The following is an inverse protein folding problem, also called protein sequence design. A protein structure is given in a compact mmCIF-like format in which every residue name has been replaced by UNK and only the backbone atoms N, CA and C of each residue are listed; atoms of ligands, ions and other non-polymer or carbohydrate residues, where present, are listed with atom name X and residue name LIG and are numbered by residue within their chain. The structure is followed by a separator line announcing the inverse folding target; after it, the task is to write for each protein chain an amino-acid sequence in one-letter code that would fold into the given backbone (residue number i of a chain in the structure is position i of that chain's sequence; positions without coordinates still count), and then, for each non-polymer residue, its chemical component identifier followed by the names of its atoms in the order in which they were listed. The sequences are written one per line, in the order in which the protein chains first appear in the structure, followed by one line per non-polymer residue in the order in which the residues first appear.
data_IF_285691708189
#
_entry.id   IF_285691708189
#
_cell.length_a   1.000
_cell.length_b   1.000
_cell.length_c   1.000
_cell.angle_alpha   90.00
_cell.angle_beta   90.00
_cell.angle_gamma   90.00
#
_symmetry.space_group_name_H-M   'P 1'
#
loop_
_entity.id
_entity.type
_entity.pdbx_description
1 polymer ?
#
# COMPACT_ATOMS: atom_id res chain seq x y z
N UNK A 1 -5.75 -4.12 -9.16
CA UNK A 1 -5.79 -5.34 -8.44
C UNK A 1 -7.24 -5.46 -8.14
N UNK A 2 -7.58 -6.96 -8.33
CA UNK A 2 -8.48 -7.40 -7.97
C UNK A 2 -8.56 -7.96 -6.11
N UNK A 3 -9.40 -7.50 -5.41
CA UNK A 3 -9.51 -7.43 -4.46
C UNK A 3 -9.25 -9.04 -3.77
N UNK A 4 -9.57 -9.96 -4.48
CA UNK A 4 -9.12 -11.69 -3.95
C UNK A 4 -7.38 -11.81 -4.01
N UNK A 5 -6.96 -10.99 -4.75
CA UNK A 5 -5.32 -11.08 -4.90
C UNK A 5 -4.65 -10.53 -3.53
N UNK A 6 -5.41 -9.18 -2.83
CA UNK A 6 -5.05 -8.40 -1.74
C UNK A 6 -4.48 -9.95 -0.51
N UNK A 7 -5.55 -10.80 -0.56
CA UNK A 7 -5.40 -11.79 0.60
C UNK A 7 -4.11 -12.63 0.13
N UNK A 8 -3.65 -13.07 -0.86
CA UNK A 8 -2.53 -13.62 -1.52
C UNK A 8 -1.38 -13.00 -1.15
N UNK A 9 -1.42 -11.84 -1.55
CA UNK A 9 -0.43 -11.02 -1.75
C UNK A 9 0.36 -10.73 0.03
N UNK A 10 -0.74 -10.88 0.87
CA UNK A 10 -0.72 -10.85 1.96
C UNK A 10 0.01 -12.14 2.80
N UNK A 11 -0.34 -13.03 1.85
CA UNK A 11 0.16 -14.34 2.68
C UNK A 11 1.69 -14.86 2.20
N UNK A 12 1.66 -14.34 0.91
CA UNK A 12 3.35 -13.84 0.40
C UNK A 12 4.31 -12.70 0.83
N UNK A 13 4.01 -12.17 1.88
CA UNK A 13 4.32 -11.26 2.89
C UNK A 13 4.83 -9.50 1.60
N UNK A 14 3.79 -9.82 0.76
CA UNK A 14 3.93 -8.75 -0.05
C UNK A 14 3.70 -7.38 0.44
N UNK A 15 3.78 -6.42 0.74
CA UNK A 15 3.12 -4.50 1.11
C UNK A 15 2.57 -3.94 0.03
N UNK A 16 1.20 -3.81 0.37
CA UNK A 16 0.17 -2.77 -0.26
C UNK A 16 0.22 -1.60 -0.59
N UNK A 17 0.57 -0.65 -1.40
CA UNK A 17 0.37 0.16 -1.65
C UNK A 17 -1.08 0.97 -2.05
N UNK A 18 -2.29 2.02 -1.20
CA UNK A 18 -3.21 2.25 -1.93
C UNK A 18 -2.70 3.69 -2.96
N UNK A 19 -2.81 3.61 -4.22
CA UNK A 19 -2.85 4.84 -4.82
C UNK A 19 -4.12 5.15 -5.97
N UNK A 20 -4.62 6.07 -5.88
CA UNK A 20 -6.08 6.56 -6.78
C UNK A 20 -5.31 6.57 -8.04
N UNK A 21 -3.99 7.36 -8.17
CA UNK A 21 -3.42 7.34 -9.68
C UNK A 21 -4.53 8.75 -9.78
N UNK A 22 -4.70 9.77 -9.21
CA UNK A 22 -4.88 10.74 -9.26
C UNK A 22 -4.64 11.85 -10.31
N UNK A 23 -5.30 12.44 -11.29
CA UNK A 23 -4.86 13.38 -11.94
C UNK A 23 -4.95 14.62 -11.78
N UNK A 24 -6.04 14.99 -11.05
CA UNK A 24 -6.61 16.41 -10.31
C UNK A 24 -6.77 15.17 -8.78
N UNK A 25 -6.65 17.13 -8.15
CA UNK A 25 -7.01 17.44 -6.92
C UNK A 25 -7.91 16.33 -6.58
N UNK A 26 -9.04 16.69 -7.00
CA UNK A 26 -10.56 16.22 -6.33
C UNK A 26 -10.21 14.43 -6.75
N UNK A 27 -9.46 14.02 -7.63
CA UNK A 27 -9.70 12.69 -7.67
C UNK A 27 -8.59 12.43 -6.33
N UNK A 28 -7.90 13.16 -5.60
CA UNK A 28 -7.60 11.77 -4.47
C UNK A 28 -8.27 11.61 -3.60
N UNK A 29 -9.48 11.99 -3.52
CA UNK A 29 -10.60 11.33 -2.93
C UNK A 29 -11.11 9.98 -3.01
N UNK A 30 -10.73 9.57 -4.19
CA UNK A 30 -10.98 8.29 -4.57
C UNK A 30 -10.10 7.04 -3.48
N UNK A 31 -8.83 7.48 -3.04
CA UNK A 31 -8.34 6.78 -2.01
C UNK A 31 -9.35 6.01 -1.00
N UNK A 32 -10.54 6.17 -0.73
CA UNK A 32 -11.59 5.83 -0.31
C UNK A 32 -12.36 4.31 -0.78
N UNK A 33 -11.60 4.52 -2.15
CA UNK A 33 -12.46 3.12 -2.91
C UNK A 33 -11.13 2.41 -2.18
N UNK A 34 -9.94 2.39 -2.80
CA UNK A 34 -8.68 2.21 -2.18
C UNK A 34 -8.51 1.27 -0.59
N UNK A 35 -8.59 1.87 0.41
CA UNK A 35 -9.57 1.82 2.07
C UNK A 35 -10.55 0.57 1.22
N UNK A 36 -11.34 0.64 0.84
CA UNK A 36 -12.62 -0.07 0.97
C UNK A 36 -12.25 -1.78 0.34
N UNK A 37 -11.34 -1.57 -0.41
CA UNK A 37 -10.74 -2.55 -1.38
C UNK A 37 -9.60 -3.53 -0.55
N UNK A 38 -9.14 -2.74 -0.05
CA UNK A 38 -8.33 -3.59 1.40
C UNK A 38 -8.76 -4.22 2.42
N UNK A 39 -9.84 -3.25 2.94
CA UNK A 39 -10.23 -3.91 3.54
C UNK A 39 -11.35 -5.65 3.47
N UNK A 40 -11.91 -5.44 2.35
CA UNK A 40 -12.70 -6.36 1.45
C UNK A 40 -11.55 -7.49 1.16
N UNK A 41 -10.40 -7.35 1.04
CA UNK A 41 -9.45 -8.23 0.71
C UNK A 41 -8.98 -8.51 2.18
N UNK A 42 -9.10 -8.57 3.39
CA UNK A 42 -8.46 -8.79 4.56
C UNK A 42 -7.20 -8.09 5.02
N UNK A 43 -7.08 -7.27 4.63
CA UNK A 43 -6.14 -6.58 4.44
C UNK A 43 -5.71 -5.80 5.73
N UNK A 44 -4.71 -5.71 6.66
CA UNK A 44 -4.68 -5.42 8.25
C UNK A 44 -3.79 -4.01 7.85
N UNK A 45 -3.69 -3.13 8.70
CA UNK A 45 -3.14 -1.60 9.00
C UNK A 45 -1.37 -2.30 8.69
N UNK A 46 -0.79 -3.15 8.74
CA UNK A 46 0.22 -3.60 9.23
C UNK A 46 0.93 -4.04 7.44
N UNK A 47 -0.15 -4.75 7.06
CA UNK A 47 -0.08 -4.70 5.13
C UNK A 47 -0.02 -3.75 4.49
N UNK A 48 -0.73 -2.19 4.70
CA UNK A 48 -0.71 -1.26 4.14
C UNK A 48 0.08 -0.26 4.80
N UNK A 49 1.04 0.22 3.26
CA UNK A 49 2.23 1.32 3.53
C UNK A 49 1.54 2.39 3.84
N UNK A 50 0.76 3.01 3.08
CA UNK A 50 -0.19 4.33 3.94
C UNK A 50 -0.22 4.59 5.10
N UNK A 51 -0.41 3.32 6.23
CA UNK A 51 -0.64 3.87 7.45
C UNK A 51 0.55 3.77 8.35
N UNK A 52 1.68 3.94 7.61
CA UNK A 52 2.81 4.05 8.31
C UNK A 52 3.54 5.92 8.44
N UNK A 53 4.15 6.36 9.28
CA UNK A 53 4.39 7.73 9.73
C UNK A 53 5.55 8.27 8.25
N UNK A 54 5.62 9.26 7.96
CA UNK A 54 6.51 9.70 6.86
C UNK A 54 7.90 9.12 7.31
N UNK A 55 8.23 9.14 8.36
CA UNK A 55 9.93 8.66 9.01
C UNK A 55 9.79 7.40 8.22
N UNK A 56 8.95 6.57 9.04
CA UNK A 56 8.85 5.40 9.24
C UNK A 56 9.17 4.89 7.50
N UNK A 57 7.98 5.30 6.53
CA UNK A 57 8.04 4.97 4.94
C UNK A 57 9.35 5.49 4.24
N UNK A 58 9.99 6.53 4.60
CA UNK A 58 11.52 7.22 3.87
C UNK A 58 12.88 5.81 4.28
N UNK A 59 12.33 5.24 5.91
CA UNK A 59 13.46 4.21 6.26
C UNK A 59 13.12 2.94 5.54
N UNK A 60 11.41 2.85 5.67
CA UNK A 60 11.23 1.63 4.87
C UNK A 60 11.99 1.57 3.03
N UNK A 61 11.98 2.94 2.52
CA UNK A 61 12.29 2.87 0.96
C UNK A 61 13.28 2.96 1.01
N UNK A 62 14.34 3.48 2.04
CA UNK A 62 16.33 3.40 1.68
C UNK A 62 16.65 2.37 1.95
N UNK A 63 16.09 1.57 2.89
CA UNK A 63 16.28 0.18 3.25
C UNK A 63 16.35 -0.54 2.15
N UNK A 64 15.01 -1.01 1.15
CA UNK A 64 15.05 -1.51 0.22
C UNK A 64 15.95 -0.73 -0.63
N UNK A 65 15.96 0.36 -1.22
CA UNK A 65 17.24 0.74 -1.98
C UNK A 65 18.40 0.05 -1.92
N UNK A 66 18.95 -0.10 -0.66
CA UNK A 66 20.51 -0.89 0.04
C UNK A 66 20.59 -1.68 -0.56
N UNK A 67 19.14 -2.77 -0.42
CA UNK A 67 19.45 -4.25 -0.76
C UNK A 67 19.26 -4.56 -1.90
N UNK A 68 18.80 -3.20 -2.70
CA UNK A 68 19.45 -3.65 -4.28
C UNK A 68 20.59 -3.41 -4.85
N UNK A 69 21.33 -2.95 -3.79
CA UNK A 69 22.99 -2.13 -4.80
C UNK A 69 23.96 -3.68 -4.00
N UNK A 70 23.37 -3.99 -2.90
CA UNK A 70 23.78 -5.53 -2.63
C UNK A 70 23.44 -6.49 -3.22
#
# INVERSE_FOLDING_TARGET
LEWRMCKYAKEKGVKIFINPDAHSLKNLDDYKFGVNIARKGWLEKEDVLNTLSAKKIEIYLKNKKNKKTK
#
